data_IF_621414621004
#
_entry.id   IF_621414621004
#
_cell.length_a   1.000
_cell.length_b   1.000
_cell.length_c   1.000
_cell.angle_alpha   90.00
_cell.angle_beta   90.00
_cell.angle_gamma   90.00
#
_symmetry.space_group_name_H-M   'P 1'
#
loop_
_entity.id
_entity.type
_entity.pdbx_description
1 polymer ?
#
# COMPACT_ATOMS: atom_id res chain seq x y z
N UNK A 1 -33.84 -61.09 -8.76
CA UNK A 1 -34.44 -59.78 -8.10
C UNK A 1 -33.82 -59.51 -6.90
N UNK A 2 -32.50 -59.29 -6.19
CA UNK A 2 -31.62 -58.94 -5.56
C UNK A 2 -30.78 -57.78 -5.56
N UNK A 3 -30.54 -56.80 -6.21
CA UNK A 3 -30.37 -56.26 -6.18
C UNK A 3 -30.34 -54.53 -5.48
N UNK A 4 -31.24 -54.45 -4.69
CA UNK A 4 -32.12 -53.22 -4.44
C UNK A 4 -32.17 -52.93 -2.45
N UNK A 5 -31.31 -53.92 -1.89
CA UNK A 5 -31.66 -54.13 -0.76
C UNK A 5 -30.02 -53.18 -0.73
N UNK A 6 -29.52 -52.80 -0.57
CA UNK A 6 -28.17 -51.81 -0.34
C UNK A 6 -28.14 -50.23 -0.61
N UNK A 7 -29.26 -49.74 -0.02
CA UNK A 7 -29.74 -48.57 -0.65
C UNK A 7 -30.46 -47.86 0.39
N UNK A 8 -30.30 -48.57 1.67
CA UNK A 8 -31.25 -47.58 2.72
C UNK A 8 -30.66 -47.81 4.26
N UNK A 9 -29.02 -47.48 4.11
CA UNK A 9 -28.60 -47.97 5.49
C UNK A 9 -27.41 -46.23 6.02
N UNK A 10 -28.32 -45.18 5.28
CA UNK A 10 -27.34 -44.46 5.45
C UNK A 10 -27.83 -42.71 5.98
N UNK A 11 -29.59 -43.01 6.13
CA UNK A 11 -29.71 -41.77 6.82
C UNK A 11 -30.53 -42.23 8.44
N UNK A 12 -29.54 -41.55 8.92
CA UNK A 12 -29.95 -42.14 10.36
C UNK A 12 -28.87 -41.29 11.48
N UNK A 13 -28.50 -40.40 11.11
CA UNK A 13 -27.49 -39.46 11.82
C UNK A 13 -28.16 -38.09 12.40
N UNK A 14 -29.18 -38.07 12.23
CA UNK A 14 -29.65 -36.61 12.70
C UNK A 14 -30.52 -36.58 13.86
N UNK A 15 -30.27 -36.71 15.13
CA UNK A 15 -30.84 -36.31 16.21
C UNK A 15 -30.21 -36.71 17.29
N UNK A 16 -29.39 -35.22 17.85
CA UNK A 16 -28.50 -35.22 19.63
C UNK A 16 -28.63 -33.91 19.72
N UNK A 17 -29.94 -33.72 20.23
CA UNK A 17 -29.79 -32.53 21.51
C UNK A 17 -30.15 -33.33 22.30
N UNK A 18 -29.03 -33.34 23.43
CA UNK A 18 -29.67 -33.32 25.24
C UNK A 18 -28.60 -32.76 25.83
N UNK A 19 -28.27 -31.39 26.31
CA UNK A 19 -28.51 -31.16 27.84
C UNK A 19 -29.22 -30.13 28.17
N UNK A 20 -29.87 -30.65 29.22
CA UNK A 20 -30.44 -29.55 30.44
C UNK A 20 -29.43 -29.63 31.72
N UNK A 21 -28.91 -28.78 32.18
CA UNK A 21 -29.48 -27.63 32.99
C UNK A 21 -28.20 -26.76 33.74
N UNK A 22 -28.69 -25.56 33.45
CA UNK A 22 -27.83 -24.78 34.86
C UNK A 22 -28.33 -23.63 34.50
N UNK A 23 -28.89 -22.79 35.14
CA UNK A 23 -29.69 -21.09 35.54
C UNK A 23 -28.48 -20.61 35.67
N UNK A 24 -27.95 -19.23 35.36
CA UNK A 24 -27.15 -18.46 36.14
C UNK A 24 -27.36 -17.09 35.61
N UNK A 25 -28.78 -16.62 35.99
CA UNK A 25 -29.17 -14.83 35.57
C UNK A 25 -27.47 -14.52 35.94
N UNK A 26 -27.05 -13.48 34.59
CA UNK A 26 -25.87 -12.47 34.44
C UNK A 26 -26.22 -11.62 33.28
N UNK A 27 -26.61 -10.78 33.25
CA UNK A 27 -26.74 -9.71 31.99
C UNK A 27 -25.37 -9.51 31.19
N UNK A 28 -25.47 -10.51 29.83
CA UNK A 28 -24.15 -10.37 29.12
C UNK A 28 -24.58 -8.98 28.34
N UNK A 29 -24.23 -7.84 29.00
CA UNK A 29 -23.71 -6.51 28.54
C UNK A 29 -22.77 -6.98 27.19
N UNK A 30 -23.72 -6.37 25.95
CA UNK A 30 -23.38 -6.64 24.76
C UNK A 30 -21.82 -5.77 24.60
N UNK A 31 -21.06 -6.77 24.00
CA UNK A 31 -19.77 -6.30 23.91
C UNK A 31 -20.12 -5.49 22.51
N UNK A 32 -19.91 -4.24 22.66
CA UNK A 32 -19.92 -3.13 21.14
C UNK A 32 -18.72 -3.58 20.86
N UNK A 33 -18.76 -4.37 19.42
CA UNK A 33 -17.60 -4.50 18.54
C UNK A 33 -17.83 -3.48 18.30
N UNK A 34 -16.41 -2.57 18.59
CA UNK A 34 -15.94 -1.23 18.10
C UNK A 34 -15.55 -1.54 16.78
N UNK A 35 -16.00 -1.71 15.91
CA UNK A 35 -15.29 -1.44 14.66
C UNK A 35 -14.63 -0.39 14.40
N UNK A 36 -13.62 -0.13 14.17
CA UNK A 36 -12.42 0.90 14.51
C UNK A 36 -12.93 1.57 13.04
N UNK A 37 -13.89 2.64 12.98
CA UNK A 37 -14.23 3.09 11.83
C UNK A 37 -12.33 3.86 11.58
N UNK A 38 -12.00 4.24 10.22
CA UNK A 38 -10.54 4.49 10.30
C UNK A 38 -10.88 6.06 10.49
N UNK A 39 -9.91 6.22 12.00
CA UNK A 39 -10.22 7.49 12.60
C UNK A 39 -9.67 8.43 10.98
N UNK A 40 -10.01 9.77 10.76
CA UNK A 40 -9.42 10.45 9.55
C UNK A 40 -8.24 11.15 10.22
N UNK A 41 -7.34 10.50 10.18
CA UNK A 41 -6.00 11.07 10.40
C UNK A 41 -5.59 12.26 9.67
N UNK A 42 -6.17 13.64 9.62
CA UNK A 42 -6.14 14.38 9.55
C UNK A 42 -4.22 14.64 10.29
N UNK A 43 -3.20 14.09 10.36
CA UNK A 43 -2.34 14.37 11.27
C UNK A 43 -1.54 14.80 10.07
N UNK A 44 -1.13 16.05 10.06
CA UNK A 44 0.10 16.31 9.12
C UNK A 44 1.50 15.63 9.40
N UNK A 45 1.51 14.86 10.37
CA UNK A 45 2.75 13.94 10.83
C UNK A 45 2.69 12.35 9.70
N UNK A 46 3.99 12.29 9.11
CA UNK A 46 3.59 11.15 8.67
C UNK A 46 4.15 9.79 9.56
N UNK A 47 3.27 8.85 9.85
CA UNK A 47 3.56 7.90 10.47
C UNK A 47 4.31 7.13 9.72
N UNK A 48 5.43 6.42 9.97
CA UNK A 48 6.68 5.30 9.18
C UNK A 48 5.91 4.11 9.14
N UNK A 49 6.27 3.45 8.15
CA UNK A 49 5.23 1.69 7.28
C UNK A 49 6.02 1.11 8.52
N UNK A 50 4.87 -0.04 8.62
CA UNK A 50 5.43 -0.83 9.71
C UNK A 50 6.10 -1.95 9.15
N UNK A 51 6.58 -1.92 8.24
CA UNK A 51 7.38 -2.99 7.41
C UNK A 51 8.69 -2.85 6.88
N UNK A 52 8.73 -1.62 6.70
CA UNK A 52 9.87 -1.09 5.90
C UNK A 52 10.66 0.04 6.73
N UNK A 53 11.75 -0.67 7.35
CA UNK A 53 12.73 0.60 8.13
C UNK A 53 12.51 1.98 7.42
N UNK A 54 12.45 2.96 8.52
CA UNK A 54 12.75 4.21 8.21
C UNK A 54 13.70 5.28 7.86
N UNK A 55 13.40 5.97 6.89
CA UNK A 55 14.46 6.37 5.43
C UNK A 55 14.36 7.85 5.80
N UNK A 56 13.63 8.72 6.82
CA UNK A 56 13.77 10.17 6.99
C UNK A 56 15.14 10.30 6.99
N UNK A 57 16.14 9.95 7.75
CA UNK A 57 16.92 10.47 8.01
C UNK A 57 18.25 9.98 7.26
N UNK A 58 17.94 9.54 5.90
CA UNK A 58 18.98 8.98 4.95
C UNK A 58 19.25 10.02 3.78
N UNK A 59 19.88 11.03 3.56
CA UNK A 59 20.15 12.07 3.18
C UNK A 59 21.22 12.06 2.38
N UNK A 60 22.01 11.36 1.83
CA UNK A 60 23.47 11.03 0.68
C UNK A 60 23.20 9.90 0.60
N UNK A 61 23.74 9.64 -0.87
CA UNK A 61 23.97 7.93 -1.15
C UNK A 61 25.15 7.25 -0.05
N UNK A 62 24.92 5.97 0.32
CA UNK A 62 25.89 5.65 1.38
C UNK A 62 25.67 5.55 2.39
N UNK A 63 24.68 6.36 2.77
CA UNK A 63 23.50 6.69 4.16
C UNK A 63 23.14 5.17 4.54
N UNK A 64 23.07 5.07 6.00
CA UNK A 64 22.49 3.29 6.03
C UNK A 64 21.91 3.67 7.41
N UNK A 65 20.94 2.67 7.76
CA UNK A 65 19.85 3.10 9.09
C UNK A 65 19.96 1.11 9.27
N UNK A 66 19.72 1.02 10.74
CA UNK A 66 19.19 -0.42 11.01
C UNK A 66 17.94 0.00 11.87
N UNK A 67 16.92 -0.90 11.50
CA UNK A 67 15.96 -0.71 13.03
C UNK A 67 15.53 -2.21 13.11
N UNK A 68 14.05 -2.34 13.67
CA UNK A 68 13.47 -3.78 14.00
C UNK A 68 12.99 -4.41 12.88
N UNK A 69 13.36 -3.56 11.61
CA UNK A 69 12.94 -4.31 10.28
C UNK A 69 13.84 -4.46 9.31
N UNK A 70 14.90 -4.10 10.04
CA UNK A 70 16.07 -4.60 8.67
C UNK A 70 16.93 -3.27 8.62
N UNK A 71 17.82 -3.58 7.70
CA UNK A 71 18.77 -2.45 7.39
C UNK A 71 18.53 -2.19 6.08
N UNK A 72 18.56 -0.59 6.19
CA UNK A 72 18.50 0.34 4.53
C UNK A 72 19.44 1.16 4.21
N UNK A 73 20.10 0.81 3.41
CA UNK A 73 21.08 2.17 2.68
C UNK A 73 20.39 2.63 1.33
N UNK A 74 20.87 3.68 1.24
CA UNK A 74 20.49 4.67 0.35
C UNK A 74 21.28 4.86 -0.70
N UNK A 75 21.25 4.29 -1.74
CA UNK A 75 22.12 4.14 -2.82
C UNK A 75 21.80 5.53 -3.97
N UNK A 76 20.90 6.23 -4.05
CA UNK A 76 20.44 7.19 -4.66
C UNK A 76 19.73 7.99 -4.10
N UNK A 77 19.39 9.28 -4.38
CA UNK A 77 18.01 10.42 -4.01
C UNK A 77 18.21 11.53 -4.94
N UNK A 78 17.08 11.82 -5.68
CA UNK A 78 16.41 12.80 -5.73
C UNK A 78 14.99 13.33 -5.11
N UNK A 79 15.45 14.64 -4.54
CA UNK A 79 14.44 15.46 -4.38
C UNK A 79 13.60 16.34 -5.72
N UNK A 80 12.57 16.23 -5.81
CA UNK A 80 11.66 16.55 -7.03
C UNK A 80 10.88 17.62 -6.10
N UNK A 81 9.97 17.91 -5.26
CA UNK A 81 9.35 18.85 -4.86
C UNK A 81 8.50 19.57 -6.05
N UNK A 82 7.78 18.33 -6.51
CA UNK A 82 6.83 19.16 -7.41
C UNK A 82 5.34 18.97 -7.55
N UNK A 83 4.24 20.04 -7.64
CA UNK A 83 3.61 19.66 -7.33
C UNK A 83 2.90 19.71 -8.89
N UNK A 84 1.67 19.43 -8.77
CA UNK A 84 0.55 19.50 -9.84
C UNK A 84 -0.55 19.82 -9.44
N UNK A 85 -1.53 20.05 -10.51
CA UNK A 85 -2.82 20.95 -10.41
C UNK A 85 -4.47 20.43 -11.10
N UNK A 86 -5.23 19.47 -10.53
CA UNK A 86 -5.95 18.84 -11.25
C UNK A 86 -7.47 19.15 -10.94
N UNK A 87 -8.04 20.01 -10.91
CA UNK A 87 -9.53 20.35 -10.74
C UNK A 87 -9.65 19.81 -9.10
N UNK A 88 -8.84 20.94 -8.39
CA UNK A 88 -8.63 21.09 -7.02
C UNK A 88 -8.10 20.13 -6.14
N UNK A 89 -7.28 18.61 -6.71
CA UNK A 89 -6.76 18.21 -6.44
C UNK A 89 -5.14 18.86 -6.70
N UNK A 90 -4.09 18.87 -5.78
CA UNK A 90 -2.87 19.41 -5.41
C UNK A 90 -2.08 17.53 -5.35
N UNK A 91 -1.15 17.71 -6.55
CA UNK A 91 -0.87 15.92 -6.21
C UNK A 91 0.44 16.92 -5.91
N UNK A 92 1.80 16.14 -5.27
CA UNK A 92 3.03 16.57 -5.08
C UNK A 92 3.61 15.37 -4.94
N UNK A 93 4.66 15.43 -6.16
CA UNK A 93 5.75 14.16 -5.93
C UNK A 93 6.95 14.96 -5.13
N UNK A 94 7.82 14.36 -4.07
CA UNK A 94 8.23 14.73 -2.69
C UNK A 94 9.72 14.53 -3.59
N UNK A 95 10.08 13.03 -3.27
CA UNK A 95 11.46 12.90 -3.54
C UNK A 95 11.11 11.24 -4.57
N UNK A 96 12.33 11.17 -4.91
CA UNK A 96 12.49 9.63 -5.48
C UNK A 96 14.05 9.06 -4.63
N UNK A 97 13.87 7.73 -4.21
CA UNK A 97 15.01 7.06 -4.08
C UNK A 97 15.31 6.00 -4.58
N UNK A 98 16.35 5.22 -4.67
CA UNK A 98 16.60 3.79 -4.62
C UNK A 98 16.92 3.49 -3.62
N UNK A 99 16.66 2.61 -3.14
CA UNK A 99 17.28 2.05 -1.71
C UNK A 99 17.56 0.38 -1.66
N UNK A 100 18.59 0.13 -0.96
CA UNK A 100 18.83 -1.47 -0.67
C UNK A 100 18.72 -1.62 0.76
N UNK A 101 17.92 -2.90 0.72
CA UNK A 101 17.14 -3.31 2.03
C UNK A 101 17.22 -4.75 2.54
N UNK A 102 17.95 -4.76 3.44
CA UNK A 102 17.85 -6.00 3.86
C UNK A 102 16.88 -6.52 4.93
N UNK A 103 15.65 -6.86 4.67
CA UNK A 103 14.96 -7.25 6.01
C UNK A 103 15.01 -7.71 7.13
N UNK A 104 14.37 -7.34 7.98
CA UNK A 104 14.84 -8.89 9.36
C UNK A 104 13.65 -10.22 8.76
N UNK A 105 14.17 -10.97 9.32
CA UNK A 105 14.06 -12.58 9.09
C UNK A 105 12.13 -12.73 9.44
N UNK A 106 11.73 -11.88 10.41
CA UNK A 106 10.24 -11.73 10.46
C UNK A 106 9.45 -11.34 9.77
N UNK A 107 10.25 -10.19 8.30
CA UNK A 107 9.44 -10.30 7.12
C UNK A 107 9.51 -10.86 6.07
N UNK A 108 10.17 -11.72 5.89
CA UNK A 108 10.32 -12.13 5.07
C UNK A 108 9.29 -13.31 3.97
N UNK A 109 7.72 -13.29 4.87
CA UNK A 109 6.89 -13.68 4.23
C UNK A 109 5.83 -12.50 3.94
N UNK A 110 6.02 -11.39 4.50
CA UNK A 110 5.47 -10.21 3.90
C UNK A 110 5.97 -9.92 2.58
N UNK A 111 7.79 -10.11 2.24
CA UNK A 111 8.19 -10.06 1.12
C UNK A 111 7.91 -11.16 0.17
N UNK A 112 7.91 -12.07 0.22
CA UNK A 112 7.50 -13.24 -0.38
C UNK A 112 6.79 -13.21 -2.01
N UNK A 113 5.31 -12.60 -2.10
CA UNK A 113 4.47 -11.88 -2.94
C UNK A 113 5.68 -11.32 -3.70
N UNK A 114 6.16 -11.03 -3.29
CA UNK A 114 7.28 -9.53 -4.18
C UNK A 114 8.55 -9.84 -4.91
N UNK A 115 9.08 -10.88 -4.02
CA UNK A 115 10.57 -11.14 -4.58
C UNK A 115 10.78 -12.56 -3.51
N UNK A 116 11.80 -13.18 -4.24
CA UNK A 116 12.23 -14.26 -3.54
C UNK A 116 13.56 -14.47 -3.53
N UNK A 117 13.93 -13.01 -3.12
CA UNK A 117 15.61 -12.38 -2.67
C UNK A 117 15.56 -11.85 -1.30
N UNK A 118 16.79 -12.51 -0.70
CA UNK A 118 16.62 -12.34 1.16
C UNK A 118 17.36 -10.62 1.03
N UNK A 119 17.28 -10.11 0.33
CA UNK A 119 17.71 -8.82 0.09
C UNK A 119 17.47 -8.23 -1.17
N UNK A 120 17.17 -7.17 -1.16
CA UNK A 120 16.77 -6.81 -2.46
C UNK A 120 16.58 -4.88 -2.68
N UNK A 121 17.09 -4.15 -3.76
CA UNK A 121 16.86 -3.08 -4.36
C UNK A 121 15.20 -2.44 -4.48
N UNK A 122 14.99 -0.96 -4.04
CA UNK A 122 13.26 -0.65 -4.07
C UNK A 122 13.60 0.89 -4.91
N UNK A 123 12.82 1.11 -5.75
CA UNK A 123 12.77 2.72 -5.85
C UNK A 123 11.59 2.68 -5.04
N UNK A 124 11.21 4.13 -3.97
CA UNK A 124 10.73 4.54 -3.28
C UNK A 124 10.08 5.93 -4.05
N UNK A 125 8.61 6.25 -4.03
CA UNK A 125 8.28 7.30 -4.31
C UNK A 125 7.47 7.96 -3.24
N UNK A 126 8.29 9.27 -2.62
CA UNK A 126 7.34 9.96 -1.62
C UNK A 126 6.26 10.94 -2.33
N UNK A 127 5.19 10.87 -1.65
CA UNK A 127 4.04 11.68 -2.40
C UNK A 127 2.87 12.40 -1.65
N UNK A 128 2.45 13.22 -1.93
CA UNK A 128 1.48 14.06 -1.69
C UNK A 128 -0.11 14.37 -1.89
N UNK A 129 -0.71 13.84 -1.56
CA UNK A 129 -2.56 14.50 -2.33
C UNK A 129 -3.45 15.05 -1.67
N UNK A 130 -4.21 16.17 -2.32
CA UNK A 130 -4.62 17.00 -1.13
C UNK A 130 -5.55 17.65 -2.03
N UNK A 131 -7.05 17.08 -1.68
CA UNK A 131 -8.15 17.72 -2.40
C UNK A 131 -8.52 18.97 -1.65
N UNK A 132 -8.77 19.92 -2.23
CA UNK A 132 -8.78 21.55 -2.40
C UNK A 132 -10.47 21.40 -2.45
N UNK A 133 -10.96 20.30 -3.16
CA UNK A 133 -12.41 20.55 -3.55
C UNK A 133 -13.66 20.51 -2.25
N UNK A 134 -14.98 20.81 -2.90
CA UNK A 134 -15.75 20.18 -1.62
C UNK A 134 -16.37 19.05 -2.19
N UNK A 135 -16.04 18.71 -3.30
CA UNK A 135 -16.50 16.51 -3.71
C UNK A 135 -15.31 16.14 -3.61
N UNK A 136 -16.00 14.52 -3.78
CA UNK A 136 -14.82 13.47 -3.62
C UNK A 136 -14.52 13.18 -5.07
N UNK A 137 -13.57 12.46 -5.07
CA UNK A 137 -12.44 11.80 -6.23
C UNK A 137 -11.65 10.81 -6.23
N UNK A 138 -12.17 9.91 -6.70
CA UNK A 138 -10.88 9.00 -7.17
C UNK A 138 -9.60 9.04 -8.04
N UNK A 139 -7.99 9.28 -6.93
CA UNK A 139 -7.11 9.62 -7.69
C UNK A 139 -6.29 8.47 -7.09
N UNK A 140 -5.33 7.98 -8.20
CA UNK A 140 -3.96 7.64 -8.18
C UNK A 140 -2.86 8.51 -8.38
N UNK A 141 -1.46 8.74 -6.95
CA UNK A 141 -0.81 8.89 -7.51
C UNK A 141 0.13 8.13 -8.49
N UNK A 142 0.46 7.25 -8.94
CA UNK A 142 0.58 5.76 -9.33
C UNK A 142 -0.07 5.34 -9.92
N UNK A 143 -0.19 4.98 -11.45
CA UNK A 143 -0.72 3.94 -11.94
C UNK A 143 0.14 2.83 -12.74
N UNK A 144 1.11 3.70 -13.19
CA UNK A 144 2.97 2.73 -13.51
C UNK A 144 3.86 3.22 -13.69
N UNK A 145 4.92 2.92 -13.63
CA UNK A 145 6.51 3.36 -13.28
C UNK A 145 6.93 2.72 -14.21
N UNK A 146 8.34 3.81 -14.84
CA UNK A 146 9.10 2.84 -15.57
C UNK A 146 10.14 3.40 -15.37
N UNK A 147 11.05 2.28 -14.90
CA UNK A 147 12.50 2.60 -13.95
C UNK A 147 13.67 2.44 -14.92
N UNK A 148 14.00 3.25 -15.59
CA UNK A 148 15.73 2.81 -16.92
C UNK A 148 15.17 2.45 -17.76
N UNK A 149 13.62 2.73 -18.10
CA UNK A 149 13.52 2.08 -19.34
C UNK A 149 13.15 0.91 -19.58
N UNK A 150 13.57 -0.04 -18.70
CA UNK A 150 13.79 -1.90 -18.81
C UNK A 150 12.64 -2.21 -17.89
N UNK A 151 12.68 -1.93 -16.65
CA UNK A 151 11.72 -2.29 -15.43
C UNK A 151 10.41 -1.60 -15.30
N UNK A 152 9.70 -2.30 -15.97
CA UNK A 152 8.12 -1.48 -15.84
C UNK A 152 7.15 -2.15 -14.62
N UNK A 153 6.61 -1.14 -13.75
CA UNK A 153 6.05 -1.68 -12.32
C UNK A 153 4.51 -0.75 -12.48
N UNK A 154 3.51 -1.70 -12.05
CA UNK A 154 2.49 -1.03 -11.75
C UNK A 154 1.75 -0.55 -10.24
N UNK A 155 0.76 0.34 -10.46
CA UNK A 155 0.24 0.12 -8.40
C UNK A 155 0.19 -1.23 -7.99
N UNK A 156 -0.24 -2.00 -8.41
CA UNK A 156 -0.41 -3.42 -7.54
C UNK A 156 0.98 -3.95 -6.99
N UNK A 157 1.80 -3.12 -8.04
CA UNK A 157 3.22 -4.14 -7.23
C UNK A 157 3.68 -3.04 -6.21
N UNK A 158 3.17 -2.23 -5.43
CA UNK A 158 3.10 -1.52 -4.23
C UNK A 158 3.45 -2.16 -3.60
N UNK A 159 4.32 -2.38 -2.42
CA UNK A 159 4.60 -3.41 -0.99
C UNK A 159 4.51 -2.25 0.00
N UNK A 160 4.46 -0.86 -0.16
CA UNK A 160 4.02 0.02 0.70
C UNK A 160 2.71 -0.15 1.34
N UNK A 161 2.04 -0.01 0.62
CA UNK A 161 0.53 -0.54 1.00
C UNK A 161 -0.10 0.53 2.16
N UNK A 162 0.02 2.19 1.56
CA UNK A 162 -0.22 3.33 2.54
C UNK A 162 -1.70 3.46 1.91
N UNK A 163 -2.53 2.81 1.35
CA UNK A 163 -3.67 3.67 0.52
C UNK A 163 -4.11 4.45 0.19
N UNK A 164 -2.98 5.21 -0.45
CA UNK A 164 -2.42 5.94 -1.63
C UNK A 164 -3.01 5.86 -2.68
N UNK A 165 -3.93 5.14 -3.20
CA UNK A 165 -4.57 5.43 -4.46
C UNK A 165 -5.96 4.88 -4.21
N UNK A 166 -6.93 5.47 -5.04
CA UNK A 166 -8.15 5.35 -4.86
C UNK A 166 -9.29 6.46 -4.64
N UNK A 167 -10.04 6.37 -3.55
CA UNK A 167 -11.31 7.65 -2.92
C UNK A 167 -10.12 8.68 -2.34
N UNK A 168 -10.27 9.84 -2.73
CA UNK A 168 -9.74 11.06 -2.10
C UNK A 168 -11.26 12.07 -1.28
N UNK A 169 -11.55 12.06 -0.22
CA UNK A 169 -12.74 12.63 0.43
C UNK A 169 -12.33 14.64 0.12
N UNK A 170 -13.54 14.74 0.11
CA UNK A 170 -13.76 16.45 -0.09
C UNK A 170 -12.73 16.97 0.92
N UNK A 171 -11.94 17.66 1.18
CA UNK A 171 -10.75 18.53 1.90
C UNK A 171 -9.67 17.41 2.39
N UNK A 172 -9.52 16.46 2.27
CA UNK A 172 -8.55 14.92 3.11
C UNK A 172 -7.39 15.74 1.95
N UNK A 173 -6.16 15.11 2.92
CA UNK A 173 -5.09 14.99 2.73
C UNK A 173 -4.51 13.51 2.81
N UNK A 174 -3.89 12.94 1.78
CA UNK A 174 -3.35 11.63 1.82
C UNK A 174 -1.72 11.88 1.43
N UNK A 175 -0.73 11.20 2.36
CA UNK A 175 0.66 11.32 2.03
C UNK A 175 1.21 10.23 2.59
N UNK A 176 1.97 9.65 1.74
CA UNK A 176 3.05 8.82 2.07
C UNK A 176 3.80 8.23 0.99
N UNK A 177 3.98 7.25 1.22
CA UNK A 177 4.87 6.39 0.13
C UNK A 177 4.85 5.20 -0.58
N UNK A 178 5.37 4.65 -2.04
CA UNK A 178 5.28 4.45 -2.75
C UNK A 178 6.32 3.12 -2.70
N UNK A 179 6.57 2.23 -3.03
CA UNK A 179 7.86 1.13 -3.38
C UNK A 179 7.68 -0.05 -4.13
N UNK A 180 8.68 -0.25 -5.04
CA UNK A 180 8.59 -0.98 -6.09
C UNK A 180 9.84 -1.83 -5.99
N UNK A 181 9.52 -2.76 -5.69
CA UNK A 181 10.82 -3.88 -5.79
C UNK A 181 11.60 -4.25 -7.34
N UNK A 182 12.90 -4.16 -7.75
CA UNK A 182 13.68 -3.96 -8.58
C UNK A 182 15.04 -4.77 -8.95
N UNK A 183 14.85 -5.66 -9.48
CA UNK A 183 15.51 -7.06 -10.12
C UNK A 183 17.04 -6.36 -10.04
N UNK A 184 18.15 -6.72 -10.29
CA UNK A 184 19.45 -5.75 -10.33
C UNK A 184 19.64 -4.85 -10.92
N UNK A 185 19.89 -3.22 -10.39
CA UNK A 185 19.99 -2.35 -11.00
C UNK A 185 21.10 -1.42 -10.02
N UNK A 186 22.06 -1.35 -11.29
CA UNK A 186 23.31 -1.13 -10.69
C UNK A 186 23.25 0.78 -10.66
N UNK A 187 22.81 1.39 -11.01
CA UNK A 187 22.53 3.04 -11.15
C UNK A 187 20.89 2.96 -11.25
N UNK A 188 20.46 3.68 -10.95
CA UNK A 188 18.97 4.75 -11.32
C UNK A 188 19.44 5.57 -12.19
N UNK A 189 18.98 5.78 -13.36
CA UNK A 189 19.33 7.14 -14.18
C UNK A 189 18.05 7.71 -14.56
N UNK A 190 16.72 6.97 -14.70
CA UNK A 190 15.28 7.63 -14.77
C UNK A 190 14.35 7.04 -14.12
N UNK A 191 13.32 7.84 -13.28
CA UNK A 191 11.88 6.93 -13.16
C UNK A 191 11.04 8.02 -13.90
N UNK A 192 9.84 7.13 -14.61
CA UNK A 192 8.83 8.14 -15.19
C UNK A 192 7.89 7.53 -14.52
N UNK A 193 6.68 8.34 -13.86
CA UNK A 193 5.78 8.10 -13.23
C UNK A 193 4.96 8.47 -13.63
N UNK A 194 3.83 7.75 -14.10
CA UNK A 194 2.25 8.15 -14.47
C UNK A 194 1.41 7.73 -13.82
N UNK A 195 0.37 9.26 -13.27
CA UNK A 195 -0.70 8.70 -11.81
C UNK A 195 -2.31 7.81 -12.88
N UNK A 196 -2.79 7.75 -12.24
CA UNK A 196 -4.22 7.73 -12.50
C UNK A 196 -4.54 8.68 -13.20
N UNK A 197 -5.87 8.59 -14.07
CA UNK A 197 -6.88 9.51 -13.94
C UNK A 197 -7.60 10.23 -12.95
N UNK A 198 -8.10 11.75 -13.28
CA UNK A 198 -8.53 12.15 -12.12
C UNK A 198 -10.36 11.76 -12.07
N UNK A 199 -10.35 10.69 -11.21
CA UNK A 199 -12.64 10.24 -11.87
C UNK A 199 -13.50 11.03 -10.68
N UNK A 200 -14.57 11.51 -11.19
CA UNK A 200 -15.40 11.96 -10.31
C UNK A 200 -16.23 10.72 -9.11
N UNK A 201 -16.83 11.00 -8.29
CA UNK A 201 -18.02 10.02 -7.95
C UNK A 201 -18.65 9.39 -8.95
N UNK A 202 -19.63 9.80 -10.02
CA UNK A 202 -20.13 8.73 -10.83
C UNK A 202 -19.07 8.18 -12.28
N UNK A 203 -18.13 7.98 -11.71
CA UNK A 203 -16.94 7.36 -12.45
C UNK A 203 -16.73 7.83 -13.79
N UNK A 204 -17.02 9.19 -13.94
CA UNK A 204 -16.34 9.94 -15.08
C UNK A 204 -15.11 10.94 -15.20
N UNK A 205 -14.30 10.38 -15.69
CA UNK A 205 -12.86 11.53 -16.23
C UNK A 205 -13.24 12.85 -16.89
N UNK A 206 -12.89 13.23 -15.22
CA UNK A 206 -12.54 14.74 -15.01
C UNK A 206 -11.01 15.21 -15.73
N UNK A 207 -9.70 14.77 -15.31
CA UNK A 207 -8.57 15.24 -15.59
C UNK A 207 -8.11 13.97 -15.84
N UNK A 208 -6.93 14.43 -16.83
CA UNK A 208 -5.96 13.65 -17.61
C UNK A 208 -4.99 12.81 -16.06
N UNK A 209 -4.33 11.70 -16.77
CA UNK A 209 -3.24 11.64 -15.87
C UNK A 209 -1.55 12.40 -15.80
N UNK A 210 -0.88 12.66 -14.88
CA UNK A 210 -0.09 13.26 -14.89
C UNK A 210 1.17 12.31 -15.16
N UNK A 211 2.03 12.83 -16.09
CA UNK A 211 2.96 12.03 -16.28
C UNK A 211 4.55 12.73 -15.82
N UNK A 212 5.19 12.33 -15.51
CA UNK A 212 6.57 13.36 -14.77
C UNK A 212 7.68 12.21 -14.93
N UNK A 213 9.01 13.02 -15.62
CA UNK A 213 10.27 12.16 -15.84
C UNK A 213 10.89 12.77 -14.69
N UNK A 214 11.67 12.03 -13.83
CA UNK A 214 12.52 12.14 -13.17
C UNK A 214 13.66 11.64 -13.18
N UNK A 215 15.00 12.64 -13.73
CA UNK A 215 16.15 12.34 -14.34
C UNK A 215 17.41 12.36 -12.88
N UNK A 216 18.45 10.96 -12.93
CA UNK A 216 19.32 11.11 -11.80
C UNK A 216 20.41 11.44 -12.50
N UNK A 217 21.45 12.21 -11.98
CA UNK A 217 23.03 13.12 -12.32
C UNK A 217 24.24 12.27 -12.61
#
# INVERSE_FOLDING_TARGET
MKKYLQIMLAVSMLTGCSFAEAESNKESKTAETVVDKPTNKNTDVYVPNPQVTDDRDLEKAGDSITDEKGELTLKSVKKVNKTFKLDGIEYTVKEVKLLHFIPDYSLIDFYHPYTHDEEFDFVKIGVEVKNNSAENYHFGPVAMVSINNTIHKTWEDDFYLEELNGEILARQKKAGNLGFIVDELENLDKVEILSGDLVDKDKEKIGEPINLVVNFE
#
